data_IF_307534553703
#
_entry.id   IF_307534553703
#
_cell.length_a   1.000
_cell.length_b   1.000
_cell.length_c   1.000
_cell.angle_alpha   90.00
_cell.angle_beta   90.00
_cell.angle_gamma   90.00
#
_symmetry.space_group_name_H-M   'P 1'
#
loop_
_entity.id
_entity.type
_entity.pdbx_description
1 polymer ?
#
# COMPACT_ATOMS: atom_id res chain seq x y z
N UNK A 1 -18.36 41.18 72.80
CA UNK A 1 -17.76 40.24 71.99
C UNK A 1 -18.85 40.54 70.85
N UNK A 2 -20.01 40.96 70.29
CA UNK A 2 -20.47 40.99 69.40
C UNK A 2 -20.38 41.96 67.79
N UNK A 3 -18.93 42.60 67.40
CA UNK A 3 -19.35 43.29 66.60
C UNK A 3 -17.80 42.51 65.53
N UNK A 4 -16.96 41.90 65.62
CA UNK A 4 -15.89 40.91 64.85
C UNK A 4 -15.96 39.83 64.26
N UNK A 5 -17.30 38.99 64.89
CA UNK A 5 -17.95 37.92 63.95
C UNK A 5 -18.58 38.53 62.89
N UNK A 6 -19.65 39.36 63.12
CA UNK A 6 -20.58 39.76 62.02
C UNK A 6 -19.40 40.66 60.47
N UNK A 7 -18.40 41.07 61.04
CA UNK A 7 -17.43 41.39 59.84
C UNK A 7 -16.27 39.91 59.03
N UNK A 8 -16.42 38.86 60.19
CA UNK A 8 -15.91 37.73 59.34
C UNK A 8 -16.58 37.23 58.47
N UNK A 9 -18.19 37.16 58.48
CA UNK A 9 -19.30 36.32 57.82
C UNK A 9 -19.51 36.82 56.82
N UNK A 10 -19.07 38.09 56.90
CA UNK A 10 -19.44 38.88 54.95
C UNK A 10 -18.54 38.90 54.47
N UNK A 11 -17.09 38.64 55.06
CA UNK A 11 -15.62 38.58 54.07
C UNK A 11 -16.00 37.17 53.40
N UNK A 12 -16.27 35.73 53.62
CA UNK A 12 -16.43 34.60 53.50
C UNK A 12 -17.44 34.39 52.58
N UNK A 13 -18.65 34.97 52.55
CA UNK A 13 -19.64 34.66 51.60
C UNK A 13 -19.42 35.79 50.36
N UNK A 14 -18.99 36.61 51.03
CA UNK A 14 -18.53 37.29 48.97
C UNK A 14 -16.95 36.69 48.72
N UNK A 15 -16.58 35.97 49.59
CA UNK A 15 -15.60 34.95 48.76
C UNK A 15 -15.80 33.77 48.10
N UNK A 16 -16.77 33.27 48.62
CA UNK A 16 -17.67 32.16 48.24
C UNK A 16 -18.32 32.98 46.95
N UNK A 17 -18.86 33.62 47.16
CA UNK A 17 -19.81 34.36 45.37
C UNK A 17 -18.92 34.78 44.78
N UNK A 18 -18.13 35.41 44.68
CA UNK A 18 -16.72 35.46 43.86
C UNK A 18 -15.85 34.48 43.17
N UNK A 19 -16.32 33.22 43.65
CA UNK A 19 -15.28 31.79 42.88
C UNK A 19 -16.84 31.19 42.66
N UNK A 20 -17.71 31.25 42.46
CA UNK A 20 -19.31 30.54 41.67
C UNK A 20 -19.58 31.42 40.85
N UNK A 21 -19.15 33.03 40.50
CA UNK A 21 -19.64 33.87 39.52
C UNK A 21 -18.13 33.55 39.00
N UNK A 22 -17.12 33.28 39.14
CA UNK A 22 -16.09 33.32 37.99
C UNK A 22 -15.43 31.78 37.22
N UNK A 23 -16.37 30.92 37.61
CA UNK A 23 -16.98 29.77 37.80
C UNK A 23 -17.95 29.97 35.69
N UNK A 24 -19.10 30.32 36.65
CA UNK A 24 -20.16 30.69 35.55
C UNK A 24 -19.84 31.99 34.75
N UNK A 25 -18.93 32.70 34.92
CA UNK A 25 -18.45 33.46 33.30
C UNK A 25 -17.74 32.72 32.45
N UNK A 26 -17.12 31.87 33.50
CA UNK A 26 -15.77 31.01 32.25
C UNK A 26 -16.53 29.91 31.85
N UNK A 27 -18.15 29.39 32.08
CA UNK A 27 -18.81 28.05 31.71
C UNK A 27 -19.41 29.13 30.43
N UNK A 28 -19.88 30.24 30.91
CA UNK A 28 -20.70 31.41 29.75
C UNK A 28 -19.81 31.83 28.58
N UNK A 29 -18.69 31.50 28.93
CA UNK A 29 -17.44 32.30 27.84
C UNK A 29 -17.16 31.22 26.94
N UNK A 30 -16.74 29.52 27.49
CA UNK A 30 -16.88 28.54 26.60
C UNK A 30 -18.47 28.23 26.28
N UNK A 31 -19.03 28.03 26.41
CA UNK A 31 -20.66 28.24 25.63
C UNK A 31 -20.85 29.22 24.57
N UNK A 32 -20.20 30.59 24.77
CA UNK A 32 -20.59 31.23 23.65
C UNK A 32 -19.08 30.93 22.58
N UNK A 33 -18.07 30.62 23.08
CA UNK A 33 -17.07 30.32 21.65
C UNK A 33 -17.69 28.88 21.23
N UNK A 34 -17.97 28.25 21.74
CA UNK A 34 -18.61 26.55 21.37
C UNK A 34 -20.14 27.24 20.62
N UNK A 35 -20.69 28.29 20.37
CA UNK A 35 -22.02 29.16 19.76
C UNK A 35 -21.23 29.53 18.15
N UNK A 36 -20.23 30.53 18.32
CA UNK A 36 -19.26 31.22 17.41
C UNK A 36 -18.77 30.37 16.69
N UNK A 37 -18.06 28.88 17.17
CA UNK A 37 -17.40 27.68 16.44
C UNK A 37 -19.17 27.25 15.51
N UNK A 38 -20.08 26.22 16.41
CA UNK A 38 -21.24 26.30 15.80
C UNK A 38 -21.84 27.33 14.70
N UNK A 39 -21.44 28.18 14.47
CA UNK A 39 -22.03 29.41 13.44
C UNK A 39 -21.34 29.51 12.18
N UNK A 40 -20.04 29.35 13.09
CA UNK A 40 -18.68 29.54 11.62
C UNK A 40 -18.88 27.82 11.00
N UNK A 41 -18.78 26.68 11.75
CA UNK A 41 -19.50 25.40 11.10
C UNK A 41 -20.61 25.20 10.25
N UNK A 42 -21.95 25.70 10.66
CA UNK A 42 -22.37 26.17 9.85
C UNK A 42 -22.17 27.15 8.66
N UNK A 43 -21.85 27.64 8.70
CA UNK A 43 -21.48 28.61 7.14
C UNK A 43 -20.68 28.01 6.50
N UNK A 44 -19.19 27.26 6.65
CA UNK A 44 -18.35 26.78 6.29
C UNK A 44 -19.00 25.28 5.74
N UNK A 45 -20.18 24.39 5.78
CA UNK A 45 -21.04 23.61 5.54
C UNK A 45 -21.79 24.11 4.52
N UNK A 46 -22.68 25.08 4.34
CA UNK A 46 -23.39 25.80 3.17
C UNK A 46 -22.39 26.18 2.07
N UNK A 47 -21.43 27.17 2.55
CA UNK A 47 -19.48 27.38 1.94
C UNK A 47 -19.63 26.12 0.93
N UNK A 48 -19.86 24.88 1.25
CA UNK A 48 -19.15 23.47 0.65
C UNK A 48 -19.97 23.60 -0.34
N UNK A 49 -21.30 23.85 -0.24
CA UNK A 49 -22.70 23.56 -1.22
C UNK A 49 -22.40 23.88 -2.45
N UNK A 50 -21.78 25.00 -2.11
CA UNK A 50 -21.30 26.23 -3.55
C UNK A 50 -20.52 26.10 -4.14
N UNK A 51 -19.63 24.79 -3.82
CA UNK A 51 -18.30 24.45 -4.35
C UNK A 51 -18.38 23.47 -5.00
N UNK A 52 -18.23 23.47 -6.19
CA UNK A 52 -17.52 21.81 -6.97
C UNK A 52 -16.95 20.63 -6.17
N UNK A 53 -17.40 19.45 -6.05
CA UNK A 53 -16.48 18.34 -5.62
C UNK A 53 -14.57 18.95 -6.25
N UNK A 54 -14.38 18.96 -7.09
CA UNK A 54 -13.13 19.30 -7.68
C UNK A 54 -12.76 20.33 -7.06
N UNK A 55 -13.23 21.29 -7.15
CA UNK A 55 -12.59 22.75 -6.27
C UNK A 55 -11.95 22.45 -4.83
N UNK A 56 -13.34 21.86 -4.20
CA UNK A 56 -12.98 21.24 -2.71
C UNK A 56 -11.54 20.32 -2.85
N UNK A 57 -11.60 19.51 -3.39
CA UNK A 57 -10.63 18.25 -3.85
C UNK A 57 -9.18 19.32 -3.75
N UNK A 58 -8.79 19.95 -4.54
CA UNK A 58 -8.02 20.90 -5.30
C UNK A 58 -7.77 21.65 -3.87
N UNK A 59 -8.16 22.31 -3.10
CA UNK A 59 -8.49 23.00 -1.69
C UNK A 59 -7.87 22.21 -0.78
N UNK A 60 -8.32 20.80 -0.48
CA UNK A 60 -8.05 20.03 0.37
C UNK A 60 -6.74 19.03 0.19
N UNK A 61 -6.62 18.70 -1.19
CA UNK A 61 -5.14 18.47 -1.69
C UNK A 61 -3.68 19.37 -1.16
N UNK A 62 -3.65 20.75 -0.65
CA UNK A 62 -2.92 21.20 -0.28
C UNK A 62 -2.70 21.75 1.42
N UNK A 63 -3.79 20.84 2.34
CA UNK A 63 -3.59 20.68 3.35
C UNK A 63 -2.51 19.32 3.87
N UNK A 64 -1.61 19.39 4.79
CA UNK A 64 -0.99 18.31 5.26
C UNK A 64 -2.21 17.17 6.04
N UNK A 65 -1.69 16.26 5.96
CA UNK A 65 -2.26 15.01 6.67
C UNK A 65 -3.10 15.10 8.33
N UNK A 66 -2.25 16.34 8.88
CA UNK A 66 -2.46 16.75 10.34
C UNK A 66 -3.65 17.61 10.01
N UNK A 67 -3.78 18.68 9.40
CA UNK A 67 -4.47 19.16 8.69
C UNK A 67 -6.13 18.95 8.26
N UNK A 68 -5.71 17.70 7.41
CA UNK A 68 -7.18 16.82 6.78
C UNK A 68 -7.60 16.35 7.41
N UNK A 69 -6.76 15.81 9.02
CA UNK A 69 -7.21 15.03 9.93
C UNK A 69 -7.99 15.58 10.54
N UNK A 70 -7.62 16.75 11.15
CA UNK A 70 -8.00 17.88 12.02
C UNK A 70 -9.80 18.15 11.35
N UNK A 71 -9.76 18.26 10.08
CA UNK A 71 -11.14 18.76 9.49
C UNK A 71 -11.56 17.68 9.08
N UNK A 72 -10.97 16.83 8.83
CA UNK A 72 -12.07 15.34 9.12
C UNK A 72 -13.06 15.22 10.64
N UNK A 73 -12.75 15.58 11.71
CA UNK A 73 -12.83 15.33 12.85
C UNK A 73 -14.35 16.75 12.97
N UNK A 74 -13.70 17.96 12.42
CA UNK A 74 -14.36 18.66 13.20
C UNK A 74 -15.89 19.10 12.18
N UNK A 75 -16.80 18.52 11.07
CA UNK A 75 -17.75 17.93 10.55
C UNK A 75 -17.92 16.92 9.30
N UNK A 76 -19.11 16.62 9.81
CA UNK A 76 -19.26 15.51 8.97
C UNK A 76 -19.33 15.42 7.51
N UNK A 77 -19.52 16.42 7.08
CA UNK A 77 -19.55 17.20 5.70
C UNK A 77 -18.24 16.30 5.30
N UNK A 78 -16.84 17.15 5.69
CA UNK A 78 -15.44 16.88 5.73
C UNK A 78 -15.06 15.78 5.86
N UNK A 79 -15.70 14.69 6.68
CA UNK A 79 -15.29 13.55 6.95
C UNK A 79 -16.03 12.63 5.91
N UNK A 80 -17.09 13.11 5.68
CA UNK A 80 -17.74 12.28 4.42
C UNK A 80 -17.02 12.39 3.21
N UNK A 81 -16.56 13.63 2.61
CA UNK A 81 -16.09 14.11 1.83
C UNK A 81 -14.87 13.21 1.38
N UNK A 82 -13.72 13.81 2.42
CA UNK A 82 -12.31 13.28 2.93
C UNK A 82 -12.52 11.85 2.66
N UNK A 83 -13.23 11.25 3.13
CA UNK A 83 -13.24 9.70 2.97
C UNK A 83 -13.53 9.38 2.00
N UNK A 84 -14.59 10.24 0.77
CA UNK A 84 -15.17 9.76 -0.18
C UNK A 84 -13.67 9.79 -1.34
N UNK A 85 -13.23 11.09 -1.07
CA UNK A 85 -12.10 11.11 -2.21
C UNK A 85 -10.32 10.80 -0.97
N UNK A 86 -10.67 9.65 -0.45
CA UNK A 86 -9.47 9.27 0.18
C UNK A 86 -8.38 10.72 0.49
N UNK A 87 -8.19 12.06 0.63
CA UNK A 87 -7.74 13.18 1.11
C UNK A 87 -6.21 12.99 2.33
N UNK A 88 -7.05 12.39 3.56
CA UNK A 88 -6.04 12.33 4.57
C UNK A 88 -5.20 11.46 4.50
N UNK A 89 -5.12 11.00 3.83
CA UNK A 89 -3.99 10.05 3.94
C UNK A 89 -2.73 9.63 4.86
N UNK A 90 -1.82 9.42 5.16
CA UNK A 90 -0.61 9.92 6.11
C UNK A 90 0.36 9.03 4.92
N UNK A 91 1.20 10.10 4.60
CA UNK A 91 2.20 9.69 3.13
C UNK A 91 3.73 9.15 4.05
N UNK A 92 3.98 7.66 4.06
CA UNK A 92 5.19 7.38 3.99
C UNK A 92 5.99 6.63 2.96
N UNK A 93 7.47 7.41 3.04
CA UNK A 93 8.31 6.68 1.57
C UNK A 93 8.49 5.51 1.67
N UNK A 94 8.43 4.65 2.68
CA UNK A 94 8.61 3.54 2.67
C UNK A 94 7.86 2.42 3.24
N UNK A 95 7.48 1.33 3.17
CA UNK A 95 7.09 -0.06 4.47
C UNK A 95 7.70 -1.30 3.41
N UNK A 96 8.64 -1.94 4.81
CA UNK A 96 9.20 -2.87 3.70
C UNK A 96 8.72 -4.14 5.11
N UNK A 97 8.60 -5.56 4.19
CA UNK A 97 8.93 -6.40 4.86
C UNK A 97 9.69 -7.25 4.87
N UNK A 98 9.85 -7.76 5.88
CA UNK A 98 11.51 -8.20 6.14
C UNK A 98 11.31 -9.14 7.39
N UNK A 99 12.52 -10.10 7.18
CA UNK A 99 12.16 -11.34 8.50
C UNK A 99 13.83 -10.94 8.84
N UNK A 100 13.11 -10.45 10.27
CA UNK A 100 14.73 -10.19 11.50
C UNK A 100 15.53 -11.38 11.85
N UNK A 101 16.60 -11.56 10.79
CA UNK A 101 17.64 -12.28 11.24
C UNK A 101 18.55 -12.13 11.72
N UNK A 102 18.56 -10.14 11.28
CA UNK A 102 19.51 -9.89 12.49
C UNK A 102 19.42 -8.78 13.60
N UNK A 103 19.55 -8.60 14.61
CA UNK A 103 19.78 -7.85 16.04
C UNK A 103 19.86 -6.85 14.85
N UNK A 104 18.33 -5.85 14.83
CA UNK A 104 18.67 -4.07 13.81
C UNK A 104 19.06 -3.48 15.14
N UNK A 105 20.56 -3.20 15.55
CA UNK A 105 21.00 -2.09 16.64
C UNK A 105 21.04 -1.26 15.92
N UNK A 106 20.28 0.16 17.07
CA UNK A 106 20.13 1.24 16.72
C UNK A 106 18.64 1.59 15.97
N UNK A 107 17.42 0.94 15.44
CA UNK A 107 16.30 1.32 15.62
C UNK A 107 15.18 1.14 16.84
N UNK A 108 14.70 2.80 16.65
CA UNK A 108 13.47 1.92 17.79
C UNK A 108 11.93 1.32 17.58
N UNK A 109 12.14 0.43 18.42
CA UNK A 109 10.98 -0.42 18.31
C UNK A 109 9.94 0.47 18.57
N UNK A 110 8.84 0.29 17.70
CA UNK A 110 7.46 0.93 18.68
C UNK A 110 6.56 -0.59 18.50
N UNK A 111 6.82 -0.90 20.27
CA UNK A 111 6.19 -1.81 20.90
C UNK A 111 4.42 -1.06 20.96
N UNK A 112 3.66 -2.56 20.48
CA UNK A 112 2.57 -2.19 20.37
C UNK A 112 1.54 -2.17 21.49
N UNK A 113 1.92 -2.40 22.41
CA UNK A 113 1.21 -2.16 23.83
C UNK A 113 0.88 -0.98 24.08
N UNK A 114 1.58 0.65 23.85
CA UNK A 114 1.44 1.44 24.30
C UNK A 114 -0.03 1.92 24.42
N UNK A 115 -0.78 2.33 23.76
CA UNK A 115 -1.87 2.64 23.84
C UNK A 115 -2.85 1.80 23.79
N UNK A 116 -3.36 1.37 25.20
CA UNK A 116 -4.45 0.34 25.42
C UNK A 116 -5.68 0.62 25.42
N UNK A 117 -5.87 1.98 25.46
CA UNK A 117 -7.13 2.87 25.15
C UNK A 117 -7.72 2.54 23.73
N UNK A 118 -6.92 3.04 22.95
CA UNK A 118 -7.33 3.09 21.55
C UNK A 118 -7.36 1.22 20.49
N UNK A 119 -7.42 0.57 21.55
CA UNK A 119 -7.80 -0.70 21.36
C UNK A 119 -8.98 -1.77 21.97
N UNK A 120 -9.80 -0.46 21.73
CA UNK A 120 -10.96 -0.97 22.33
C UNK A 120 -12.06 -1.27 21.02
N UNK A 121 -11.90 -2.25 20.60
CA UNK A 121 -12.81 -2.84 19.63
C UNK A 121 -13.68 -3.79 20.26
N UNK A 122 -15.06 -3.63 20.40
CA UNK A 122 -16.15 -4.29 20.82
C UNK A 122 -16.27 -5.56 19.80
N UNK A 123 -15.97 -7.23 19.98
CA UNK A 123 -16.48 -8.18 19.76
C UNK A 123 -17.49 -8.79 19.29
N UNK A 124 -18.11 -8.96 18.33
CA UNK A 124 -19.68 -10.04 18.58
C UNK A 124 -18.76 -10.58 18.86
N UNK A 125 -19.71 -12.33 19.71
CA UNK A 125 -19.47 -13.10 20.08
C UNK A 125 -18.82 -14.10 19.30
N UNK A 126 -19.62 -14.14 17.77
CA UNK A 126 -20.06 -14.75 16.34
C UNK A 126 -18.06 -14.09 16.03
N UNK A 127 -17.85 -13.34 16.11
CA UNK A 127 -16.42 -12.98 15.33
C UNK A 127 -15.13 -13.36 16.39
N UNK A 128 -15.38 -13.19 17.71
CA UNK A 128 -14.84 -13.52 18.96
C UNK A 128 -14.63 -15.36 18.50
N UNK A 129 -15.38 -16.07 18.59
CA UNK A 129 -15.40 -17.40 18.19
C UNK A 129 -14.61 -17.88 16.75
N UNK A 130 -15.00 -16.99 15.69
CA UNK A 130 -13.84 -16.89 14.55
C UNK A 130 -12.28 -17.12 14.95
N UNK A 131 -12.45 -16.18 15.42
CA UNK A 131 -11.13 -15.74 16.35
C UNK A 131 -10.68 -16.60 16.66
N UNK A 132 -10.91 -17.18 17.49
CA UNK A 132 -10.76 -18.26 18.37
C UNK A 132 -10.27 -19.43 17.85
N UNK A 133 -11.09 -19.58 16.61
CA UNK A 133 -10.84 -21.27 15.95
C UNK A 133 -9.70 -21.07 15.17
N UNK A 134 -9.14 -19.80 14.63
CA UNK A 134 -8.14 -19.30 13.79
C UNK A 134 -7.17 -19.53 14.66
N UNK A 135 -7.17 -19.34 15.96
CA UNK A 135 -6.05 -19.09 17.26
C UNK A 135 -5.57 -20.69 17.45
N UNK A 136 -6.57 -21.26 17.38
CA UNK A 136 -6.63 -22.97 18.02
C UNK A 136 -6.20 -23.94 16.54
N UNK A 137 -6.07 -23.02 15.69
CA UNK A 137 -6.15 -23.80 14.17
C UNK A 137 -4.15 -23.53 13.64
N UNK A 138 -3.93 -22.30 14.59
CA UNK A 138 -2.51 -21.42 14.31
C UNK A 138 -2.29 -21.35 13.34
N UNK A 139 -3.72 -20.15 12.43
CA UNK A 139 -3.40 -19.26 11.64
C UNK A 139 -2.40 -18.11 11.39
N UNK A 140 -1.14 -18.51 10.22
CA UNK A 140 -0.26 -17.89 10.46
C UNK A 140 -0.58 -16.26 9.88
N UNK A 141 -0.28 -15.11 10.15
CA UNK A 141 -0.61 -13.74 9.89
C UNK A 141 0.01 -13.36 8.99
N UNK A 142 1.59 -14.03 8.13
CA UNK A 142 1.74 -14.07 7.39
C UNK A 142 2.29 -15.60 6.38
N UNK A 143 1.90 -15.02 5.17
CA UNK A 143 2.10 -16.26 4.35
C UNK A 143 3.99 -15.91 3.61
N UNK A 144 4.47 -17.06 3.64
CA UNK A 144 6.01 -17.06 2.93
C UNK A 144 6.00 -17.64 1.78
N UNK A 145 6.73 -17.21 0.84
CA UNK A 145 6.45 -17.62 -0.31
C UNK A 145 8.12 -18.27 -0.66
N UNK A 146 9.12 -18.62 0.74
CA UNK A 146 10.48 -18.86 0.60
C UNK A 146 10.19 -19.72 1.93
N UNK A 147 10.72 -21.42 1.14
CA UNK A 147 10.51 -22.11 1.79
C UNK A 147 11.91 -22.26 3.04
N UNK A 148 12.87 -21.47 2.48
CA UNK A 148 14.00 -21.72 3.24
C UNK A 148 13.45 -20.48 5.05
N UNK A 149 12.80 -20.43 4.92
CA UNK A 149 12.47 -19.50 6.16
C UNK A 149 11.68 -20.31 7.71
N UNK A 150 11.11 -21.64 7.45
CA UNK A 150 10.14 -22.45 8.33
C UNK A 150 10.26 -22.48 9.47
N UNK A 151 11.55 -21.77 10.16
CA UNK A 151 11.52 -22.00 11.52
C UNK A 151 12.55 -20.74 12.30
N UNK A 152 11.81 -20.56 13.34
CA UNK A 152 12.22 -19.19 14.42
C UNK A 152 12.26 -17.86 14.38
N UNK A 153 12.04 -17.20 13.02
CA UNK A 153 12.36 -15.70 12.91
C UNK A 153 11.45 -14.80 13.17
N UNK A 154 10.87 -13.77 14.09
CA UNK A 154 10.30 -13.02 14.16
C UNK A 154 9.87 -11.94 13.03
N UNK A 155 8.53 -12.24 12.20
CA UNK A 155 8.13 -11.20 11.30
C UNK A 155 8.37 -9.69 11.74
N UNK A 156 9.18 -8.90 10.61
CA UNK A 156 9.13 -7.38 11.16
C UNK A 156 8.76 -6.72 9.58
N UNK A 157 7.74 -6.09 10.47
CA UNK A 157 7.31 -4.81 9.55
C UNK A 157 8.13 -3.36 9.65
N UNK A 158 8.79 -2.86 8.78
CA UNK A 158 9.52 -1.72 8.73
C UNK A 158 8.96 -0.70 8.25
N UNK A 159 8.74 0.19 9.09
CA UNK A 159 8.22 1.96 7.83
C UNK A 159 9.47 2.74 8.28
N UNK A 160 9.40 3.47 7.41
CA UNK A 160 10.00 4.63 7.06
C UNK A 160 9.21 5.75 7.16
N UNK A 161 9.62 6.39 7.95
CA UNK A 161 8.77 7.97 8.35
C UNK A 161 10.45 8.53 7.46
N UNK A 162 9.26 9.99 7.05
CA UNK A 162 10.55 11.17 6.35
C UNK A 162 10.78 11.18 5.00
N UNK A 163 11.05 11.69 4.43
CA UNK A 163 11.81 11.86 3.00
C UNK A 163 13.36 11.13 2.87
N UNK A 164 14.01 11.00 1.35
CA UNK A 164 14.80 10.01 1.29
C UNK A 164 16.17 10.40 2.08
N UNK A 165 16.52 11.72 1.86
CA UNK A 165 17.39 12.16 3.08
C UNK A 165 17.72 12.16 4.58
N UNK A 166 16.24 11.50 5.61
CA UNK A 166 16.02 11.80 6.95
C UNK A 166 14.39 10.43 7.42
N UNK A 167 15.42 9.63 6.55
CA UNK A 167 14.86 8.26 7.14
C UNK A 167 14.77 7.81 8.35
N UNK A 168 13.63 8.38 9.10
CA UNK A 168 13.35 7.88 10.62
C UNK A 168 12.29 6.27 10.60
N UNK A 169 13.31 5.36 11.02
CA UNK A 169 13.17 3.79 10.67
C UNK A 169 12.23 3.77 11.77
N UNK A 170 10.60 3.19 11.79
CA UNK A 170 10.25 2.67 12.44
C UNK A 170 9.99 0.77 12.64
N UNK A 171 10.16 0.51 13.53
CA UNK A 171 9.51 -1.30 13.64
C UNK A 171 8.45 -1.53 14.03
N UNK A 172 7.66 -1.81 13.76
CA UNK A 172 6.48 -2.64 13.69
C UNK A 172 6.45 -3.98 13.46
N UNK A 173 6.26 -4.86 14.88
CA UNK A 173 6.84 -6.44 14.88
C UNK A 173 5.30 -6.62 15.50
N UNK A 174 5.24 -7.58 14.26
CA UNK A 174 4.34 -8.25 14.26
C UNK A 174 4.02 -9.92 14.75
N UNK A 175 3.54 -10.57 15.83
CA UNK A 175 3.79 -12.03 15.99
C UNK A 175 3.67 -12.72 14.55
N UNK A 176 4.20 -14.01 14.29
CA UNK A 176 3.70 -14.62 12.80
C UNK A 176 2.80 -15.68 13.24
N UNK A 177 2.57 -16.00 14.28
CA UNK A 177 1.22 -17.00 14.90
C UNK A 177 0.90 -15.78 16.30
N UNK A 178 -0.23 -15.36 16.01
CA UNK A 178 -0.66 -14.66 17.32
C UNK A 178 -1.64 -15.52 18.04
N UNK A 179 -1.23 -15.57 19.13
CA UNK A 179 -1.06 -16.42 20.28
C UNK A 179 -2.51 -15.92 21.10
N UNK A 180 -3.22 -15.05 21.32
CA UNK A 180 -4.28 -14.44 21.98
C UNK A 180 -5.59 -13.30 20.89
N UNK A 181 -6.66 -13.09 21.29
CA UNK A 181 -7.35 -12.04 21.12
C UNK A 181 -6.80 -11.01 21.34
N UNK A 182 -5.82 -10.89 21.81
CA UNK A 182 -5.60 -9.59 22.43
C UNK A 182 -4.20 -9.07 20.93
N UNK A 183 -3.56 -10.43 21.18
CA UNK A 183 -2.46 -9.87 19.59
C UNK A 183 -3.72 -9.92 18.17
N UNK A 184 -4.41 -10.34 18.38
CA UNK A 184 -5.28 -10.11 16.88
C UNK A 184 -5.71 -8.41 17.22
N UNK A 185 -6.01 -8.06 17.83
CA UNK A 185 -6.48 -6.94 18.33
C UNK A 185 -5.75 -5.71 18.05
N UNK A 186 -4.63 -6.06 18.35
CA UNK A 186 -3.60 -5.63 18.00
C UNK A 186 -3.17 -5.47 16.39
N UNK A 187 -3.02 -6.47 16.23
CA UNK A 187 -3.04 -6.82 14.23
C UNK A 187 -4.00 -5.89 13.83
N UNK A 188 -5.15 -6.12 14.34
CA UNK A 188 -6.10 -4.97 13.68
C UNK A 188 -5.74 -4.00 13.60
N UNK A 189 -5.96 -3.58 15.03
CA UNK A 189 -5.45 -2.30 15.20
C UNK A 189 -4.20 -1.22 14.25
N UNK A 190 -3.31 -2.23 14.00
CA UNK A 190 -1.92 -1.48 13.24
C UNK A 190 -2.62 -1.98 11.54
N UNK A 191 -2.60 -2.68 11.34
CA UNK A 191 -3.59 -2.95 9.76
C UNK A 191 -4.77 -1.88 9.04
N UNK A 192 -5.47 -1.91 10.05
CA UNK A 192 -6.38 -0.58 10.17
C UNK A 192 -5.79 0.70 9.91
N UNK A 193 -4.70 1.02 10.50
CA UNK A 193 -4.07 2.68 10.45
C UNK A 193 -2.66 2.35 8.95
N UNK A 194 -2.37 1.01 8.39
CA UNK A 194 -1.63 1.29 7.54
C UNK A 194 -2.17 1.09 6.37
N UNK A 195 -3.58 0.40 6.32
CA UNK A 195 -4.58 0.71 5.13
C UNK A 195 -4.79 2.54 5.09
N UNK A 196 -4.98 3.24 6.02
CA UNK A 196 -4.63 4.30 5.81
C UNK A 196 -3.76 5.13 5.70
N UNK A 197 -2.74 4.59 5.24
CA UNK A 197 -1.67 5.23 4.37
C UNK A 197 -1.30 5.10 3.08
N UNK A 198 -0.69 6.28 2.29
CA UNK A 198 0.29 6.07 1.15
C UNK A 198 1.47 5.80 1.28
N UNK A 199 2.13 4.42 0.44
CA UNK A 199 3.07 4.24 0.51
C UNK A 199 3.69 5.20 -0.93
N UNK A 200 4.79 5.77 -0.95
CA UNK A 200 5.77 5.95 -2.36
C UNK A 200 6.24 4.49 -2.99
N UNK A 201 7.21 3.45 -1.68
CA UNK A 201 7.57 2.22 -2.54
C UNK A 201 6.50 1.11 -1.04
N UNK A 202 6.87 0.31 -1.69
CA UNK A 202 5.63 -1.09 -0.68
C UNK A 202 7.12 -2.31 -1.50
N UNK A 203 7.69 -2.80 -0.39
CA UNK A 203 8.29 -4.25 -0.91
C UNK A 203 7.97 -5.29 -0.59
N UNK A 204 8.34 -5.95 -0.29
CA UNK A 204 7.76 -7.49 -0.15
C UNK A 204 8.18 -8.45 -0.58
N UNK A 205 9.90 -8.88 -0.01
CA UNK A 205 10.57 -9.62 -0.37
C UNK A 205 10.58 -10.93 -0.13
N UNK A 206 9.93 -11.23 1.20
CA UNK A 206 10.04 -12.81 1.65
C UNK A 206 8.28 -12.90 1.88
N UNK A 207 7.44 -12.26 2.60
CA UNK A 207 6.46 -12.68 3.30
C UNK A 207 5.43 -11.31 2.50
N UNK A 208 4.04 -12.00 2.77
CA UNK A 208 2.87 -11.15 2.81
C UNK A 208 2.05 -11.30 3.60
N UNK A 209 0.71 -10.27 4.14
CA UNK A 209 0.12 -10.71 5.20
C UNK A 209 -1.14 -11.70 4.38
N UNK A 210 -1.52 -12.49 5.27
CA UNK A 210 -2.43 -13.61 4.96
C UNK A 210 -3.64 -13.30 4.51
N UNK A 211 -4.48 -13.29 3.19
CA UNK A 211 -5.23 -12.90 2.62
C UNK A 211 -6.63 -12.96 3.45
N UNK A 212 -6.15 -14.27 3.96
CA UNK A 212 -7.89 -15.11 4.82
C UNK A 212 -7.29 -14.49 6.18
N UNK A 213 -6.52 -14.47 6.82
CA UNK A 213 -6.14 -13.45 8.33
C UNK A 213 -6.84 -12.24 8.17
N UNK A 214 -6.12 -11.47 6.46
CA UNK A 214 -6.68 -10.33 6.42
C UNK A 214 -8.55 -10.12 6.68
N UNK A 215 -9.21 -10.95 5.79
CA UNK A 215 -10.01 -11.31 5.96
C UNK A 215 -10.99 -11.43 6.76
N UNK A 216 -10.44 -12.22 8.10
CA UNK A 216 -10.85 -12.87 9.63
C UNK A 216 -11.12 -11.60 10.44
N UNK A 217 -9.91 -10.68 10.55
CA UNK A 217 -9.50 -9.46 11.39
C UNK A 217 -10.57 -8.59 10.69
N UNK A 218 -11.28 -8.19 9.76
CA UNK A 218 -12.31 -7.34 8.65
C UNK A 218 -13.51 -7.55 8.43
N UNK A 219 -13.73 -8.90 8.68
CA UNK A 219 -15.10 -10.06 8.30
C UNK A 219 -16.36 -8.60 8.94
N UNK A 220 -16.84 -8.68 7.36
CA UNK A 220 -18.15 -8.25 6.57
C UNK A 220 -18.23 -6.21 7.35
N UNK A 221 -17.02 -6.29 7.59
CA UNK A 221 -16.93 -4.88 7.76
C UNK A 221 -16.62 -3.50 6.41
N UNK A 222 -17.40 -2.73 6.09
CA UNK A 222 -16.92 -1.80 5.11
C UNK A 222 -15.15 -1.45 5.19
N UNK A 223 -14.30 -1.71 6.04
CA UNK A 223 -13.14 -1.74 6.29
C UNK A 223 -12.47 -3.05 4.83
N UNK A 224 -13.04 -3.57 4.47
CA UNK A 224 -12.97 -4.49 3.23
C UNK A 224 -12.13 -3.85 2.14
N UNK A 225 -12.85 -2.35 2.14
CA UNK A 225 -12.81 -1.67 0.80
C UNK A 225 -11.36 -0.87 1.09
N UNK A 226 -10.56 -1.43 2.10
CA UNK A 226 -9.62 -0.31 2.52
C UNK A 226 -8.55 -1.34 2.15
N UNK A 227 -7.83 -0.92 1.50
CA UNK A 227 -6.39 -0.91 0.57
C UNK A 227 -5.15 0.00 0.97
N UNK A 228 -3.87 -0.58 0.65
CA UNK A 228 -2.77 -0.12 0.74
C UNK A 228 -2.38 0.79 -0.78
N UNK A 229 -2.59 1.88 -0.86
CA UNK A 229 -2.14 2.87 -1.78
C UNK A 229 -1.08 3.61 -1.78
N UNK A 230 0.01 2.66 -2.87
CA UNK A 230 1.24 2.43 -3.09
C UNK A 230 1.47 3.23 -4.66
N UNK A 231 2.57 3.91 -4.68
CA UNK A 231 3.11 4.49 -6.22
C UNK A 231 3.95 3.37 -6.41
N UNK A 232 4.35 2.68 -6.02
CA UNK A 232 5.31 1.57 -6.66
C UNK A 232 5.46 0.18 -5.58
N UNK A 233 4.99 -0.91 -5.81
CA UNK A 233 5.04 -2.25 -5.26
C UNK A 233 6.20 -3.21 -5.80
N UNK A 234 7.23 -3.55 -5.12
CA UNK A 234 8.14 -4.54 -5.67
C UNK A 234 7.19 -6.00 -4.57
N UNK A 235 7.39 -6.93 -5.25
CA UNK A 235 7.20 -8.82 -5.07
C UNK A 235 8.23 -9.28 -5.49
N UNK A 236 8.52 -10.13 -4.70
CA UNK A 236 9.70 -11.12 -4.72
C UNK A 236 8.49 -12.65 -4.93
N UNK A 237 8.70 -13.01 -6.08
CA UNK A 237 7.90 -14.29 -6.71
C UNK A 237 9.01 -15.87 -6.38
N UNK A 238 8.32 -16.90 -5.15
CA UNK A 238 9.56 -17.74 -5.65
C UNK A 238 8.62 -19.02 -5.32
N UNK A 239 7.65 -19.51 -4.67
CA UNK A 239 6.56 -20.14 -4.67
C UNK A 239 5.15 -19.39 -4.30
N UNK A 240 4.13 -20.43 -4.82
CA UNK A 240 2.66 -20.06 -5.03
C UNK A 240 2.12 -18.54 -5.27
N UNK A 241 2.34 -18.27 -6.51
CA UNK A 241 2.01 -16.71 -6.76
C UNK A 241 0.44 -16.50 -6.92
N UNK A 242 -0.50 -17.97 -6.42
CA UNK A 242 -2.06 -17.54 -6.32
C UNK A 242 -2.22 -16.71 -5.07
N UNK A 243 -1.70 -17.04 -3.91
CA UNK A 243 -1.81 -15.79 -2.89
C UNK A 243 -1.35 -14.48 -2.73
N UNK A 244 0.10 -14.59 -3.61
CA UNK A 244 0.42 -13.18 -3.88
C UNK A 244 -0.46 -12.60 -4.49
N UNK A 245 -1.49 -13.29 -5.89
CA UNK A 245 -2.23 -12.31 -6.51
C UNK A 245 -3.19 -11.93 -6.18
N UNK A 246 -3.91 -12.96 -5.15
CA UNK A 246 -4.96 -12.37 -4.59
C UNK A 246 -5.06 -11.02 -3.61
N UNK A 247 -3.61 -11.13 -2.68
CA UNK A 247 -3.09 -10.23 -1.87
C UNK A 247 -2.87 -8.86 -2.57
N UNK A 248 -1.95 -9.03 -3.56
CA UNK A 248 -1.90 -7.23 -4.81
C UNK A 248 -3.75 -6.99 -4.81
N UNK A 249 -4.62 -7.91 -5.63
CA UNK A 249 -5.57 -7.45 -6.37
C UNK A 249 -6.61 -7.21 -5.12
N UNK A 250 -7.20 -7.74 -4.37
CA UNK A 250 -7.81 -7.27 -3.27
C UNK A 250 -7.40 -6.19 -1.98
N UNK A 251 -5.95 -6.20 -1.73
CA UNK A 251 -5.69 -5.27 -1.07
C UNK A 251 -4.70 -4.23 -0.97
N UNK A 252 -4.18 -4.22 -2.53
CA UNK A 252 -3.89 -2.93 -3.08
C UNK A 252 -4.19 -2.32 -4.30
N UNK A 253 -4.00 -1.05 -4.09
CA UNK A 253 -3.94 0.09 -5.18
C UNK A 253 -2.51 0.49 -5.61
N UNK A 254 -2.27 0.66 -6.74
CA UNK A 254 -0.86 0.57 -7.67
C UNK A 254 -0.80 1.43 -8.34
N UNK A 255 -0.15 2.78 -8.04
CA UNK A 255 -0.95 4.02 -9.00
C UNK A 255 0.54 4.40 -9.98
N UNK A 256 1.29 3.79 -10.01
CA UNK A 256 2.38 3.67 -10.88
C UNK A 256 3.24 2.29 -11.17
N UNK A 257 3.62 1.45 -10.58
CA UNK A 257 4.53 0.46 -10.69
C UNK A 257 4.60 -0.60 -10.08
N UNK A 258 4.69 -1.89 -10.87
CA UNK A 258 4.33 -3.07 -10.40
C UNK A 258 5.76 -3.99 -10.90
N UNK A 259 6.74 -3.81 -9.68
CA UNK A 259 7.75 -4.70 -9.81
C UNK A 259 7.89 -5.83 -9.58
N UNK A 260 7.79 -7.01 -10.35
CA UNK A 260 7.86 -8.32 -9.63
C UNK A 260 9.16 -8.82 -10.24
N UNK A 261 10.15 -9.65 -9.03
CA UNK A 261 11.40 -9.98 -8.63
C UNK A 261 11.38 -11.21 -8.87
N UNK A 262 12.25 -12.05 -10.09
CA UNK A 262 11.78 -12.89 -9.77
C UNK A 262 13.50 -13.81 -9.19
N UNK A 263 13.52 -14.98 -7.85
CA UNK A 263 14.58 -14.70 -6.79
C UNK A 263 15.36 -15.88 -7.87
N UNK A 264 16.42 -16.40 -6.88
CA UNK A 264 17.25 -17.48 -7.78
C UNK A 264 16.94 -18.99 -7.85
N UNK A 265 15.29 -19.06 -7.49
CA UNK A 265 14.46 -20.42 -8.54
C UNK A 265 14.00 -20.64 -9.44
N UNK A 266 13.57 -21.62 -10.01
CA UNK A 266 12.99 -21.76 -11.51
C UNK A 266 11.90 -21.20 -11.53
N UNK A 267 10.97 -20.44 -11.95
CA UNK A 267 10.06 -20.06 -12.35
C UNK A 267 9.63 -21.47 -12.64
N UNK A 268 8.38 -21.59 -12.31
CA UNK A 268 7.88 -23.22 -12.44
C UNK A 268 6.73 -22.75 -13.77
N UNK A 269 6.22 -23.82 -14.73
CA UNK A 269 5.57 -23.54 -16.21
C UNK A 269 4.27 -22.98 -15.67
N UNK A 270 3.78 -23.44 -14.53
CA UNK A 270 2.64 -22.58 -13.88
C UNK A 270 2.35 -21.60 -13.37
N UNK A 271 3.31 -21.45 -12.80
CA UNK A 271 3.58 -19.66 -12.56
C UNK A 271 4.04 -19.09 -13.45
N UNK A 272 4.17 -19.31 -14.37
CA UNK A 272 4.58 -18.69 -15.49
C UNK A 272 2.84 -18.40 -16.35
N UNK A 273 2.30 -19.49 -16.11
CA UNK A 273 0.76 -19.37 -17.10
C UNK A 273 -0.11 -18.42 -16.33
N UNK A 274 0.05 -18.97 -14.69
CA UNK A 274 -0.55 -17.80 -13.77
C UNK A 274 -0.32 -16.54 -14.28
N UNK A 275 1.16 -15.82 -14.27
CA UNK A 275 1.52 -14.22 -14.49
C UNK A 275 1.05 -13.71 -15.89
N UNK A 276 1.37 -15.17 -16.65
CA UNK A 276 0.79 -14.02 -17.75
C UNK A 276 -0.79 -14.18 -17.97
N UNK A 277 -1.23 -15.00 -17.87
CA UNK A 277 -2.99 -15.09 -17.19
C UNK A 277 -3.62 -13.90 -16.69
N UNK A 278 -2.46 -13.34 -15.73
CA UNK A 278 -3.04 -12.06 -14.76
C UNK A 278 -2.50 -10.68 -15.28
N UNK A 279 -1.44 -10.99 -16.18
CA UNK A 279 -0.81 -9.63 -16.81
C UNK A 279 -2.07 -9.04 -17.98
N UNK A 280 -2.59 -9.72 -18.80
CA UNK A 280 -3.62 -10.34 -19.95
C UNK A 280 -4.68 -9.73 -19.30
N UNK A 281 -5.63 -10.61 -18.26
CA UNK A 281 -6.64 -10.78 -17.99
C UNK A 281 -7.35 -9.48 -17.17
N UNK A 282 -6.37 -9.17 -15.87
CA UNK A 282 -6.33 -8.28 -14.78
C UNK A 282 -5.53 -7.24 -14.69
N UNK A 283 -4.89 -7.27 -15.58
CA UNK A 283 -3.16 -6.26 -15.67
C UNK A 283 -3.79 -4.90 -15.98
N UNK A 284 -5.12 -4.76 -16.37
CA UNK A 284 -5.81 -3.13 -16.48
C UNK A 284 -5.46 -2.38 -14.95
N UNK A 285 -5.27 -2.89 -13.52
CA UNK A 285 -5.44 -2.66 -12.41
C UNK A 285 -3.71 -1.97 -12.18
N UNK A 286 -3.15 -2.45 -13.26
CA UNK A 286 -2.02 -2.21 -13.31
C UNK A 286 -1.15 -1.03 -14.12
N UNK A 287 -0.74 0.32 -14.13
CA UNK A 287 -0.56 1.14 -15.01
C UNK A 287 0.70 0.82 -15.66
N UNK A 288 1.80 0.09 -14.76
CA UNK A 288 2.77 -0.15 -15.47
C UNK A 288 3.89 -1.73 -14.71
N UNK A 289 3.71 -2.87 -15.60
CA UNK A 289 4.69 -3.65 -14.73
C UNK A 289 5.43 -3.85 -15.27
N UNK A 290 6.87 -4.20 -14.07
CA UNK A 290 8.11 -4.54 -14.66
C UNK A 290 8.82 -5.55 -13.99
N UNK A 291 9.29 -6.42 -15.28
CA UNK A 291 9.90 -7.96 -14.25
C UNK A 291 11.13 -7.89 -14.50
N UNK A 292 11.41 -7.96 -13.22
CA UNK A 292 12.76 -8.16 -13.23
C UNK A 292 13.71 -9.39 -12.55
N UNK A 293 14.97 -9.58 -13.03
CA UNK A 293 15.75 -10.40 -12.72
C UNK A 293 16.63 -9.88 -11.19
N UNK A 294 16.45 -10.81 -10.26
CA UNK A 294 17.03 -10.48 -9.21
C UNK A 294 18.34 -10.81 -9.61
N UNK A 295 19.25 -10.05 -10.00
CA UNK A 295 20.82 -10.12 -10.82
C UNK A 295 21.66 -10.15 -9.12
N UNK A 296 21.88 -10.92 -8.22
CA UNK A 296 23.41 -11.16 -7.94
C UNK A 296 24.06 -12.26 -8.32
N UNK A 297 25.43 -11.41 -8.50
CA UNK A 297 26.39 -11.52 -9.79
C UNK A 297 26.75 -13.04 -9.56
N UNK A 298 27.01 -13.38 -8.25
CA UNK A 298 27.34 -14.44 -7.75
C UNK A 298 27.15 -15.67 -8.26
N UNK A 299 26.16 -15.83 -8.20
CA UNK A 299 25.75 -17.68 -8.21
C UNK A 299 25.22 -17.92 -9.84
N UNK A 300 25.08 -18.73 -10.27
CA UNK A 300 25.00 -19.16 -11.85
C UNK A 300 24.28 -18.60 -12.55
N UNK A 301 25.32 -17.73 -13.77
CA UNK A 301 24.08 -17.08 -14.58
C UNK A 301 23.13 -17.66 -15.82
N UNK A 302 23.53 -18.53 -16.22
CA UNK A 302 22.57 -19.47 -17.57
C UNK A 302 20.98 -19.66 -16.91
N UNK A 303 20.78 -20.37 -16.20
CA UNK A 303 19.39 -20.69 -16.14
C UNK A 303 18.27 -20.20 -15.58
N UNK A 304 18.58 -18.32 -15.25
CA UNK A 304 17.73 -17.76 -15.33
C UNK A 304 17.17 -16.78 -16.11
N UNK A 305 18.15 -16.53 -17.07
CA UNK A 305 17.46 -15.42 -18.67
C UNK A 305 16.10 -16.53 -19.06
N UNK A 306 16.62 -17.60 -19.17
CA UNK A 306 15.50 -18.42 -20.35
C UNK A 306 14.05 -18.32 -19.76
N UNK A 307 14.13 -18.37 -18.61
CA UNK A 307 12.11 -18.09 -18.03
C UNK A 307 11.48 -17.15 -18.29
N UNK A 308 12.35 -15.84 -18.43
CA UNK A 308 12.00 -14.65 -18.70
C UNK A 308 11.42 -14.07 -19.98
N UNK A 309 12.59 -14.91 -20.74
CA UNK A 309 12.48 -14.88 -22.32
C UNK A 309 11.43 -15.50 -22.76
N UNK A 310 11.56 -16.87 -22.17
CA UNK A 310 10.02 -17.95 -22.38
C UNK A 310 8.67 -16.87 -22.50
N UNK A 311 8.59 -16.68 -21.01
CA UNK A 311 7.29 -15.37 -20.67
C UNK A 311 7.38 -14.16 -22.02
N UNK A 312 8.35 -13.63 -21.95
CA UNK A 312 8.42 -12.25 -23.04
C UNK A 312 7.82 -13.05 -24.45
N UNK A 313 8.45 -14.63 -25.19
CA UNK A 313 7.93 -15.20 -26.29
C UNK A 313 6.38 -15.19 -26.16
N UNK A 314 5.98 -15.95 -25.07
CA UNK A 314 4.78 -16.14 -24.62
C UNK A 314 3.57 -15.16 -24.77
N UNK A 315 3.92 -14.10 -24.27
CA UNK A 315 3.22 -12.86 -24.55
C UNK A 315 3.31 -12.04 -25.72
N UNK A 316 4.28 -11.84 -26.64
CA UNK A 316 4.17 -11.67 -27.91
C UNK A 316 2.86 -12.71 -28.94
N UNK A 317 3.26 -13.53 -28.59
CA UNK A 317 2.79 -14.49 -29.04
C UNK A 317 0.88 -14.33 -28.76
N UNK A 318 1.11 -14.08 -27.59
CA UNK A 318 -0.14 -13.76 -27.11
C UNK A 318 -0.75 -12.00 -27.28
N UNK A 319 0.08 -11.46 -27.99
CA UNK A 319 -0.60 -9.99 -28.07
C UNK A 319 -0.87 -10.01 -29.33
N UNK A 320 -0.09 -11.16 -30.29
CA UNK A 320 -0.68 -11.26 -31.81
C UNK A 320 -1.84 -11.73 -31.82
N UNK A 321 -1.86 -12.69 -31.37
CA UNK A 321 -3.21 -14.06 -31.68
C UNK A 321 -4.35 -13.82 -30.49
N UNK A 322 -4.55 -12.85 -29.59
CA UNK A 322 -5.72 -13.33 -28.68
C UNK A 322 -6.57 -12.37 -29.23
N UNK A 323 -8.13 -12.87 -29.01
CA UNK A 323 -8.92 -11.59 -29.59
C UNK A 323 -9.28 -10.80 -28.59
N UNK A 324 -9.14 -10.56 -27.29
CA UNK A 324 -9.90 -9.77 -26.28
C UNK A 324 -8.61 -9.30 -25.68
N UNK A 325 -7.79 -8.14 -25.50
CA UNK A 325 -6.66 -7.72 -24.80
C UNK A 325 -6.89 -5.74 -24.18
N UNK A 326 -8.32 -5.70 -24.14
CA UNK A 326 -9.08 -4.60 -23.51
C UNK A 326 -8.51 -4.89 -21.84
N UNK A 327 -8.19 -6.07 -21.24
CA UNK A 327 -7.90 -5.79 -19.97
C UNK A 327 -6.28 -6.14 -19.73
N UNK A 328 -5.31 -6.18 -20.80
CA UNK A 328 -4.21 -6.25 -20.43
C UNK A 328 -3.51 -5.05 -19.72
N UNK A 329 -2.79 -5.38 -18.77
CA UNK A 329 -1.99 -4.25 -18.27
C UNK A 329 -1.19 -3.27 -19.77
N UNK A 330 -1.39 -1.62 -19.53
CA UNK A 330 -0.90 -0.87 -20.59
C UNK A 330 0.45 -0.83 -21.11
N UNK A 331 1.47 -1.10 -20.25
CA UNK A 331 2.82 -1.27 -20.16
C UNK A 331 3.81 -2.22 -19.46
N UNK A 332 4.31 -3.06 -20.13
CA UNK A 332 5.18 -4.35 -19.73
C UNK A 332 6.69 -3.92 -19.60
N UNK A 333 7.38 -4.14 -18.83
CA UNK A 333 8.91 -4.35 -18.32
C UNK A 333 9.73 -5.06 -18.15
N UNK A 334 10.71 -5.73 -19.10
CA UNK A 334 11.57 -6.87 -18.62
C UNK A 334 12.73 -6.88 -18.47
N UNK A 335 13.69 -6.94 -17.43
CA UNK A 335 15.16 -6.67 -17.36
C UNK A 335 15.44 -8.28 -17.99
N UNK A 336 16.09 -7.76 -19.10
CA UNK A 336 16.76 -8.92 -19.82
C UNK A 336 17.96 -9.14 -19.35
N UNK A 337 18.79 -8.36 -18.84
CA UNK A 337 20.27 -8.61 -18.24
C UNK A 337 21.20 -8.92 -19.01
N UNK A 338 21.08 -9.71 -20.11
CA UNK A 338 22.15 -10.38 -20.98
C UNK A 338 21.69 -10.72 -22.01
N UNK A 339 20.52 -10.17 -22.43
CA UNK A 339 19.62 -11.54 -24.05
C UNK A 339 20.11 -10.78 -25.32
N UNK A 340 20.71 -12.50 -25.65
CA UNK A 340 21.00 -11.87 -27.13
C UNK A 340 19.89 -11.02 -28.07
N UNK A 341 20.21 -10.37 -29.49
CA UNK A 341 19.47 -9.77 -29.83
C UNK A 341 18.65 -11.12 -30.79
N UNK A 342 19.42 -12.02 -30.95
CA UNK A 342 18.98 -13.64 -32.21
C UNK A 342 18.08 -14.37 -30.63
N UNK A 343 18.11 -13.94 -29.73
CA UNK A 343 17.40 -14.97 -28.60
C UNK A 343 15.93 -14.43 -28.65
N UNK A 344 15.75 -13.25 -29.18
CA UNK A 344 14.27 -12.37 -29.07
C UNK A 344 13.42 -12.53 -30.00
N UNK A 345 12.00 -13.26 -30.57
CA UNK A 345 10.98 -13.34 -30.96
C UNK A 345 10.85 -12.04 -31.36
N UNK A 346 11.57 -11.43 -32.82
CA UNK A 346 10.96 -10.07 -33.23
C UNK A 346 9.63 -10.51 -33.99
N UNK A 347 8.50 -9.60 -33.26
CA UNK A 347 7.50 -9.56 -34.56
C UNK A 347 6.81 -8.31 -34.68
N UNK A 348 6.65 -8.30 -35.55
CA UNK A 348 6.03 -6.45 -36.30
C UNK A 348 6.96 -5.85 -36.98
N UNK A 349 6.41 -4.66 -37.46
CA UNK A 349 7.28 -4.33 -38.96
C UNK A 349 8.05 -3.10 -37.82
N UNK A 350 9.38 -3.03 -38.17
CA UNK A 350 10.93 -2.05 -37.41
C UNK A 350 9.92 -1.18 -38.16
N UNK A 351 9.66 0.25 -36.51
CA UNK A 351 9.53 1.16 -37.18
C UNK A 351 10.76 2.22 -37.19
N UNK A 352 11.97 2.51 -36.23
CA UNK A 352 13.13 3.12 -35.91
C UNK A 352 13.66 2.28 -35.17
N UNK A 353 15.42 2.54 -35.89
CA UNK A 353 16.91 3.03 -34.56
C UNK A 353 17.05 4.08 -34.35
N UNK A 354 17.41 4.37 -33.27
CA UNK A 354 17.89 5.71 -32.61
C UNK A 354 19.23 5.76 -32.70
N UNK A 355 20.13 6.70 -33.19
CA UNK A 355 21.30 7.04 -32.44
C UNK A 355 22.09 6.53 -31.20
N UNK A 356 21.14 6.59 -29.97
CA UNK A 356 21.47 6.11 -28.58
C UNK A 356 21.15 4.54 -28.58
N UNK A 357 20.87 3.95 -29.37
CA UNK A 357 21.06 2.40 -29.83
C UNK A 357 19.63 1.80 -28.89
N UNK A 358 18.54 1.94 -29.39
CA UNK A 358 17.56 1.86 -29.25
C UNK A 358 16.60 1.24 -30.37
N UNK A 359 15.86 -0.03 -30.19
CA UNK A 359 15.17 -0.68 -31.68
C UNK A 359 13.81 -0.23 -31.06
N UNK A 360 12.98 -0.10 -32.38
CA UNK A 360 11.29 0.42 -31.86
C UNK A 360 11.05 -0.78 -33.06
N UNK A 361 9.90 -1.73 -32.43
CA UNK A 361 8.95 -2.53 -33.89
C UNK A 361 7.26 -2.34 -33.14
N UNK A 362 6.71 -2.13 -33.84
CA UNK A 362 5.29 -1.90 -34.06
C UNK A 362 4.86 -3.36 -34.43
N UNK A 363 4.20 -4.20 -33.32
CA UNK A 363 3.44 -5.33 -33.42
C UNK A 363 1.47 -4.86 -33.71
N UNK A 364 0.83 -5.23 -34.51
CA UNK A 364 -0.60 -5.50 -34.85
C UNK A 364 -0.87 -6.82 -34.61
N UNK A 365 -2.22 -6.63 -33.88
CA UNK A 365 -2.95 -7.78 -33.82
C UNK A 365 -3.63 -8.18 -34.92
N UNK A 366 -3.26 -9.78 -34.86
CA UNK A 366 -3.80 -9.83 -36.46
C UNK A 366 -5.60 -10.45 -36.26
N UNK A 367 -5.92 -10.28 -35.22
CA UNK A 367 -7.62 -10.77 -34.67
C UNK A 367 -8.24 -9.48 -34.58
N UNK A 368 -7.40 -8.55 -34.25
CA UNK A 368 -7.55 -7.27 -34.03
C UNK A 368 -6.96 -6.34 -34.68
N UNK A 369 -6.88 -5.70 -36.01
CA UNK A 369 -6.24 -4.84 -36.51
C UNK A 369 -6.26 -3.65 -35.53
N UNK A 370 -7.06 -2.89 -35.02
CA UNK A 370 -7.02 -1.61 -34.22
C UNK A 370 -5.99 -2.16 -32.89
N UNK A 371 -5.88 -2.74 -32.56
CA UNK A 371 -5.04 -3.11 -31.32
C UNK A 371 -3.59 -3.26 -31.44
N UNK A 372 -2.72 -2.24 -31.18
CA UNK A 372 -1.38 -2.37 -31.55
C UNK A 372 -0.63 -2.07 -30.93
N UNK A 373 0.53 -2.56 -30.52
CA UNK A 373 1.62 -2.37 -29.44
C UNK A 373 3.44 -1.67 -30.02
N UNK A 374 3.51 -1.03 -29.06
CA UNK A 374 5.17 -0.74 -29.35
C UNK A 374 6.04 -1.49 -28.88
N UNK A 375 6.85 -2.10 -29.55
CA UNK A 375 7.81 -2.70 -28.58
C UNK A 375 9.15 -2.15 -28.81
N UNK A 376 10.20 -1.73 -27.42
CA UNK A 376 10.91 -0.65 -27.50
C UNK A 376 12.28 -1.72 -26.98
N UNK A 377 13.34 -1.99 -27.81
CA UNK A 377 14.61 -2.45 -26.74
C UNK A 377 15.39 -1.13 -26.43
N UNK A 378 15.90 -1.48 -25.21
CA UNK A 378 17.04 -0.28 -25.28
C UNK A 378 18.65 -1.51 -24.80
N UNK A 379 19.58 -1.15 -25.75
CA UNK A 379 20.87 -2.03 -25.67
C UNK A 379 21.79 -1.79 -24.42
N UNK A 380 22.82 -2.32 -23.91
CA UNK A 380 23.38 -2.06 -23.33
C UNK A 380 24.47 -1.16 -23.67
N UNK A 381 25.18 -0.28 -22.90
CA UNK A 381 26.25 0.46 -23.22
C UNK A 381 27.56 -0.36 -23.11
N UNK A 382 28.32 -0.02 -24.17
CA UNK A 382 29.69 -0.94 -24.51
C UNK A 382 29.47 -2.34 -24.82
N UNK A 383 28.17 -3.28 -24.87
CA UNK A 383 27.91 -4.25 -24.86
C UNK A 383 27.21 -4.60 -26.45
N UNK A 384 27.89 -4.64 -27.17
CA UNK A 384 27.29 -5.17 -28.67
C UNK A 384 26.14 -5.96 -28.41
N UNK A 385 24.60 -5.72 -29.07
CA UNK A 385 24.16 -6.25 -29.16
C UNK A 385 23.08 -7.19 -28.09
N UNK A 386 23.62 -6.75 -26.74
CA UNK A 386 23.05 -7.18 -25.53
C UNK A 386 22.14 -6.14 -25.17
N UNK A 387 20.62 -6.97 -24.76
CA UNK A 387 19.79 -6.05 -24.53
C UNK A 387 19.76 -5.93 -23.19
N UNK A 388 19.62 -4.51 -22.60
CA UNK A 388 19.68 -4.28 -21.28
C UNK A 388 17.93 -4.33 -20.60
N UNK A 389 16.83 -3.97 -21.77
CA UNK A 389 15.69 -3.53 -21.22
C UNK A 389 14.56 -3.56 -22.53
N UNK A 390 13.42 -4.51 -22.14
CA UNK A 390 12.71 -4.42 -23.41
C UNK A 390 11.21 -3.66 -22.67
N UNK A 391 10.73 -2.92 -23.59
CA UNK A 391 9.06 -2.23 -22.95
C UNK A 391 8.72 -2.73 -24.25
N UNK A 392 7.03 -2.67 -23.94
CA UNK A 392 5.96 -3.24 -24.76
C UNK A 392 5.16 -2.32 -24.18
N UNK A 393 4.37 -1.35 -24.96
CA UNK A 393 3.23 -0.65 -24.51
C UNK A 393 2.14 -0.48 -25.53
N UNK A 394 0.74 -0.64 -25.23
CA UNK A 394 -0.32 -0.41 -26.15
C UNK A 394 -0.21 1.06 -26.80
N UNK A 395 -0.47 0.95 -27.84
CA UNK A 395 -0.42 2.29 -28.82
C UNK A 395 -2.03 2.84 -28.74
N UNK A 396 -2.22 4.13 -28.45
CA UNK A 396 -3.79 4.58 -28.38
C UNK A 396 -4.03 5.41 -29.75
#
# INVERSE_FOLDING_TARGET
>A
MGNKVSKLFKGCRRRLFRKKNKKVEQTAECLSNVEKGMEYLSNVEKGMEYLSNEILIKILKNLNYYELSTLKQTCRCFNEFINKYNLARKKFFIMYFHICILRFVGHKNVYLKHDSKAIDFPLSNVLQEKWQSALDQKMPLFITNNIYYHYSCNSVVEISLGDEEELKRKIVKFPLFPKSIEDLKIVRYWLKRLFLCNFIYLRMDVFIFNPDMVKLLFDNDEFIKMKFNCQEVTISIHKQPIDIWNFLFDYLVINRILIITFDYGRILKEDRIIILEKLINEGYRFPEVFLNRNCEPSVGRIYRATNLLILYNQLINHLETATDLTKMVNKIRFHCGNWSSSEIIVKGVELNEDNNGKKSYKLTNINNPNMKFSIKWTFKENENEKIKEIEISKIK
#
